data_IF_637984567131
#
_entry.id   IF_637984567131
#
_cell.length_a   1.000
_cell.length_b   1.000
_cell.length_c   1.000
_cell.angle_alpha   90.00
_cell.angle_beta   90.00
_cell.angle_gamma   90.00
#
_symmetry.space_group_name_H-M   'P 1'
#
loop_
_entity.id
_entity.type
_entity.pdbx_description
1 polymer ?
#
# COMPACT_ATOMS: atom_id res chain seq x y z
N UNK A 1 35.19 -2.58 -10.48
CA UNK A 1 34.35 -3.79 -10.58
C UNK A 1 34.31 -4.72 -11.87
N UNK A 2 34.31 -5.70 -12.07
CA UNK A 2 33.98 -6.89 -12.97
C UNK A 2 32.62 -7.51 -12.65
N UNK A 3 32.08 -7.36 -13.27
CA UNK A 3 30.29 -8.15 -13.09
C UNK A 3 30.35 -9.18 -13.91
N UNK A 4 31.38 -10.01 -14.55
CA UNK A 4 31.13 -11.26 -15.74
C UNK A 4 31.25 -12.49 -14.27
N UNK A 5 30.28 -13.05 -14.64
CA UNK A 5 30.11 -14.13 -13.58
C UNK A 5 30.20 -15.70 -14.56
N UNK A 6 31.97 -15.57 -13.69
CA UNK A 6 32.30 -17.03 -14.38
C UNK A 6 31.96 -18.17 -13.90
N UNK A 7 32.56 -19.30 -14.57
CA UNK A 7 32.20 -21.10 -14.28
C UNK A 7 33.07 -21.00 -13.31
N UNK A 8 34.15 -20.50 -12.39
CA UNK A 8 34.80 -21.10 -11.51
C UNK A 8 34.55 -20.19 -10.77
N UNK A 9 35.01 -20.32 -8.96
CA UNK A 9 34.50 -19.84 -7.94
C UNK A 9 35.48 -18.96 -7.63
N UNK A 10 35.24 -18.02 -7.03
CA UNK A 10 36.43 -16.91 -6.52
C UNK A 10 37.04 -17.05 -5.56
N UNK A 11 37.56 -16.88 -5.23
CA UNK A 11 38.24 -16.28 -3.63
C UNK A 11 37.64 -15.75 -2.69
N UNK A 12 37.78 -16.28 -1.65
CA UNK A 12 37.21 -15.19 -0.33
C UNK A 12 37.45 -14.00 -0.14
N UNK A 13 38.96 -13.77 -0.44
CA UNK A 13 39.84 -12.55 -0.85
C UNK A 13 39.48 -11.76 -2.01
N UNK A 14 38.90 -11.98 -3.10
CA UNK A 14 38.17 -11.16 -3.86
C UNK A 14 36.77 -10.74 -3.29
N UNK A 15 35.79 -12.00 -3.41
CA UNK A 15 34.88 -11.60 -2.87
C UNK A 15 34.80 -10.62 -1.58
N UNK A 16 35.87 -10.49 -1.11
CA UNK A 16 35.54 -9.49 0.29
C UNK A 16 35.86 -7.45 -0.80
N UNK A 17 37.42 -7.82 -1.60
CA UNK A 17 37.21 -6.97 -2.26
C UNK A 17 35.86 -6.67 -3.40
N UNK A 18 35.54 -6.98 -3.91
CA UNK A 18 34.19 -6.75 -4.20
C UNK A 18 32.87 -5.99 -3.76
N UNK A 19 32.84 -6.70 -2.32
CA UNK A 19 31.92 -6.24 -1.42
C UNK A 19 32.51 -4.64 -0.74
N UNK A 20 33.61 -4.13 -1.01
CA UNK A 20 34.01 -3.29 -0.34
C UNK A 20 34.04 -1.95 -1.97
N UNK A 21 33.95 -2.56 -3.04
CA UNK A 21 34.13 -2.12 -4.13
C UNK A 21 32.51 -2.10 -4.09
N UNK A 22 31.57 -2.63 -4.04
CA UNK A 22 30.03 -2.15 -3.87
C UNK A 22 29.82 -1.16 -3.21
N UNK A 23 30.62 -0.81 -1.93
CA UNK A 23 30.04 0.08 -0.63
C UNK A 23 30.32 1.00 -1.33
N UNK A 24 31.55 1.25 -1.96
CA UNK A 24 32.59 2.53 -2.15
C UNK A 24 31.47 3.06 -3.36
N UNK A 25 31.24 2.07 -4.26
CA UNK A 25 30.54 2.78 -5.64
C UNK A 25 29.00 2.87 -5.14
N UNK A 26 28.10 2.49 -4.10
CA UNK A 26 26.69 2.89 -4.12
C UNK A 26 26.64 4.80 -3.45
N UNK A 27 25.66 4.38 -3.93
CA UNK A 27 24.84 6.20 -3.25
C UNK A 27 25.08 5.79 -1.55
N UNK A 28 25.11 6.69 -0.71
CA UNK A 28 24.66 6.25 0.72
C UNK A 28 23.58 7.00 1.08
N UNK A 29 22.47 6.57 0.85
CA UNK A 29 21.18 6.69 1.09
C UNK A 29 21.04 7.15 2.69
N UNK A 30 21.73 6.68 3.53
CA UNK A 30 22.22 6.88 5.01
C UNK A 30 22.94 8.61 5.43
N UNK A 31 23.48 8.87 4.54
CA UNK A 31 24.50 10.21 4.88
C UNK A 31 23.26 11.53 5.04
N UNK A 32 23.36 12.13 5.80
CA UNK A 32 22.39 13.33 6.25
C UNK A 32 22.45 14.12 4.93
N UNK A 33 23.23 14.37 4.25
CA UNK A 33 23.03 15.22 3.08
C UNK A 33 21.91 14.25 1.77
N UNK A 34 21.53 13.26 2.12
CA UNK A 34 21.00 12.62 1.01
C UNK A 34 19.41 13.21 1.28
N UNK A 35 18.90 13.40 0.18
CA UNK A 35 17.36 14.48 0.23
C UNK A 35 17.05 13.94 -1.53
N UNK A 36 16.99 12.88 -2.15
CA UNK A 36 16.91 12.86 -3.21
C UNK A 36 15.65 12.43 -3.45
N UNK A 37 15.26 11.20 -2.22
CA UNK A 37 14.47 10.39 -2.52
C UNK A 37 13.23 10.34 -0.65
N UNK A 38 12.03 9.48 -0.93
CA UNK A 38 11.18 9.83 0.52
C UNK A 38 11.42 8.70 0.89
N UNK A 39 12.72 8.47 0.74
CA UNK A 39 13.49 7.57 2.32
C UNK A 39 14.83 7.94 2.34
N UNK A 40 15.33 8.20 3.59
CA UNK A 40 16.68 8.27 3.80
C UNK A 40 17.13 7.35 5.25
N UNK A 41 18.09 8.04 5.63
CA UNK A 41 18.86 7.47 7.11
C UNK A 41 19.24 5.76 7.55
N UNK A 42 20.03 5.53 8.12
CA UNK A 42 19.65 3.80 8.65
C UNK A 42 19.32 3.80 10.22
N UNK A 43 18.27 3.47 10.47
CA UNK A 43 18.01 3.81 11.61
C UNK A 43 18.77 1.93 11.97
N UNK A 44 19.18 2.14 13.72
CA UNK A 44 19.94 1.06 13.90
C UNK A 44 18.97 -0.31 14.24
N UNK A 45 18.22 -0.16 14.62
CA UNK A 45 17.51 -0.95 14.81
C UNK A 45 16.26 -1.85 14.05
N UNK A 46 15.52 -1.31 13.09
CA UNK A 46 15.45 -0.88 11.78
C UNK A 46 16.66 -1.91 11.28
N UNK A 47 17.88 -1.60 11.02
CA UNK A 47 19.18 -2.66 10.35
C UNK A 47 19.44 -3.50 10.34
N UNK A 48 18.94 -3.76 12.10
CA UNK A 48 19.50 -5.19 12.80
C UNK A 48 18.20 -5.95 12.82
N UNK A 49 16.93 -5.68 12.08
CA UNK A 49 15.67 -6.39 12.34
C UNK A 49 16.40 -6.96 11.16
N UNK A 50 16.69 -6.34 9.70
CA UNK A 50 16.64 -6.87 8.86
C UNK A 50 17.91 -8.12 8.32
N UNK A 51 19.21 -7.78 9.12
CA UNK A 51 19.84 -8.58 9.20
C UNK A 51 19.73 -10.13 9.95
N UNK A 52 18.83 -10.08 10.97
CA UNK A 52 17.73 -11.02 11.58
C UNK A 52 16.95 -11.85 10.76
N UNK A 53 16.26 -10.76 9.76
CA UNK A 53 15.32 -11.64 9.19
C UNK A 53 16.11 -12.50 7.89
N UNK A 54 16.90 -11.38 7.45
CA UNK A 54 17.95 -12.18 6.27
C UNK A 54 18.69 -13.59 6.90
N UNK A 55 19.02 -13.27 8.29
CA UNK A 55 20.12 -14.51 8.45
C UNK A 55 18.66 -15.85 8.37
N UNK A 56 17.67 -15.79 8.99
CA UNK A 56 16.82 -16.79 9.18
C UNK A 56 15.94 -17.45 7.85
N UNK A 57 16.09 -16.32 6.61
CA UNK A 57 15.91 -16.77 5.54
C UNK A 57 13.93 -17.49 5.76
N UNK A 58 13.27 -16.99 6.26
CA UNK A 58 11.59 -17.89 6.06
C UNK A 58 11.21 -17.50 5.12
N UNK A 59 9.61 -17.78 4.93
CA UNK A 59 8.74 -16.87 4.39
C UNK A 59 7.86 -17.13 4.95
N UNK A 60 6.92 -15.84 4.98
CA UNK A 60 5.47 -15.44 5.95
C UNK A 60 4.52 -16.08 5.24
N UNK A 61 4.24 -17.20 4.33
CA UNK A 61 3.08 -17.80 3.66
C UNK A 61 2.43 -18.62 5.19
N UNK A 62 3.12 -19.42 6.28
CA UNK A 62 2.34 -20.18 7.22
C UNK A 62 2.92 -20.34 8.15
N UNK A 63 1.74 -20.42 9.44
CA UNK A 63 2.13 -20.01 10.77
C UNK A 63 3.78 -20.90 11.27
N UNK A 64 3.05 -22.26 10.26
CA UNK A 64 4.39 -23.32 11.32
C UNK A 64 5.64 -23.10 10.05
N UNK A 65 5.56 -22.64 9.60
CA UNK A 65 7.25 -21.89 9.27
C UNK A 65 7.95 -21.05 9.46
N UNK A 66 7.00 -19.70 10.02
CA UNK A 66 6.81 -18.33 10.38
C UNK A 66 6.30 -17.96 11.84
N UNK A 67 6.34 -18.82 12.93
CA UNK A 67 5.13 -18.90 13.79
C UNK A 67 5.25 -17.19 14.59
N UNK A 68 6.82 -16.98 14.86
CA UNK A 68 7.14 -15.77 15.32
C UNK A 68 6.76 -14.32 14.18
N UNK A 69 7.37 -14.55 13.14
CA UNK A 69 7.12 -13.56 12.34
C UNK A 69 5.36 -13.10 11.97
N UNK A 70 4.76 -14.17 11.99
CA UNK A 70 3.08 -14.33 11.65
C UNK A 70 2.56 -13.46 12.98
N UNK A 71 3.08 -13.76 14.19
CA UNK A 71 2.57 -13.39 15.50
C UNK A 71 2.96 -11.98 15.54
N UNK A 72 3.94 -11.41 15.16
CA UNK A 72 4.75 -9.70 14.91
C UNK A 72 3.48 -9.26 13.98
N UNK A 73 3.32 -10.03 12.63
CA UNK A 73 2.54 -9.11 11.86
C UNK A 73 1.27 -8.63 12.16
N UNK A 74 0.58 -9.99 12.62
CA UNK A 74 -0.83 -9.91 13.30
C UNK A 74 -0.63 -8.66 14.48
N UNK A 75 0.62 -8.57 14.98
CA UNK A 75 0.46 -7.25 16.04
C UNK A 75 0.37 -6.51 15.07
N UNK A 76 1.43 -5.84 14.42
CA UNK A 76 1.57 -4.50 13.76
C UNK A 76 0.32 -3.99 13.10
N UNK A 77 -0.24 -5.14 12.73
CA UNK A 77 -1.60 -4.89 11.62
C UNK A 77 -2.15 -4.30 12.39
N UNK A 78 -2.66 -4.80 13.67
CA UNK A 78 -3.70 -3.92 14.67
C UNK A 78 -3.25 -2.80 14.77
N UNK A 79 -2.21 -2.64 15.58
CA UNK A 79 -1.40 -1.76 16.35
C UNK A 79 -1.71 -0.56 15.10
N UNK A 80 -1.17 -0.75 13.86
CA UNK A 80 -1.20 0.14 12.89
C UNK A 80 -2.80 0.50 12.79
N UNK A 81 -3.66 -0.43 12.30
CA UNK A 81 -5.01 0.52 12.54
C UNK A 81 -5.50 1.14 13.49
N UNK A 82 -5.30 0.56 14.43
CA UNK A 82 -5.54 1.17 16.00
C UNK A 82 -5.18 3.00 15.51
N UNK A 83 -4.02 2.84 14.95
CA UNK A 83 -3.10 4.46 14.79
C UNK A 83 -4.20 5.07 13.69
N UNK A 84 -4.70 4.46 12.58
CA UNK A 84 -5.72 4.74 11.70
C UNK A 84 -7.19 5.23 12.61
N UNK A 85 -7.35 4.64 13.76
CA UNK A 85 -8.67 5.07 14.05
C UNK A 85 -9.74 4.01 13.92
N UNK A 86 -9.17 2.63 13.09
CA UNK A 86 -10.66 1.62 13.29
C UNK A 86 -10.53 0.86 14.69
N UNK A 87 -11.75 0.37 14.91
CA UNK A 87 -12.54 -0.37 15.83
C UNK A 87 -11.50 -1.71 15.75
N UNK A 88 -10.80 -2.24 16.84
CA UNK A 88 -9.72 -3.48 17.03
C UNK A 88 -10.94 -4.80 16.33
N UNK A 89 -12.03 -4.77 16.65
CA UNK A 89 -12.30 -6.14 15.66
C UNK A 89 -12.72 -6.15 14.47
N UNK A 90 -12.66 -4.91 14.16
CA UNK A 90 -12.75 -4.36 12.24
C UNK A 90 -11.30 -4.66 11.49
N UNK A 91 -9.92 -4.36 12.70
CA UNK A 91 -8.61 -4.30 11.61
C UNK A 91 -9.10 -5.51 11.03
N UNK A 92 -8.22 -5.64 9.64
CA UNK A 92 -7.23 -6.47 8.74
C UNK A 92 -6.17 -5.91 7.79
N UNK A 93 -5.81 -6.62 7.41
CA UNK A 93 -4.45 -5.92 6.44
C UNK A 93 -3.33 -6.95 6.02
N UNK A 94 -2.18 -6.59 5.54
CA UNK A 94 -1.15 -7.43 5.21
C UNK A 94 -0.02 -6.24 4.85
N UNK A 95 1.36 -6.84 5.01
CA UNK A 95 2.10 -6.41 4.29
C UNK A 95 2.34 -6.73 2.86
N UNK A 96 3.00 -5.30 2.04
CA UNK A 96 2.70 -5.78 0.51
C UNK A 96 3.90 -4.93 0.06
N UNK A 97 4.17 -5.93 -1.59
CA UNK A 97 6.03 -5.21 -1.53
C UNK A 97 5.56 -3.80 -2.33
N UNK A 98 5.90 -2.81 -1.78
CA UNK A 98 5.65 -1.49 -2.03
C UNK A 98 4.43 -0.81 -1.77
N UNK A 99 4.39 0.51 -1.44
CA UNK A 99 2.94 1.03 -2.10
C UNK A 99 1.99 1.25 -3.34
N UNK A 100 2.48 0.78 -4.38
CA UNK A 100 2.24 0.67 -5.49
C UNK A 100 1.30 -1.18 -5.38
N UNK A 101 2.04 -1.61 -5.03
CA UNK A 101 1.24 -2.92 -4.97
C UNK A 101 0.42 -3.19 -3.90
N UNK A 102 0.36 -1.90 -2.71
CA UNK A 102 -0.52 -1.83 -1.96
C UNK A 102 -1.75 -1.20 -2.72
N UNK A 103 -1.51 -0.43 -2.94
CA UNK A 103 -2.58 0.32 -4.07
C UNK A 103 -3.20 -0.31 -5.13
N UNK A 104 -2.62 -1.18 -5.72
CA UNK A 104 -3.58 -2.69 -6.28
C UNK A 104 -4.32 -3.11 -5.56
N UNK A 105 -4.32 -3.47 -4.90
CA UNK A 105 -4.73 -4.24 -4.01
C UNK A 105 -5.72 -3.83 -3.05
N UNK A 106 -5.91 -2.25 -2.66
CA UNK A 106 -7.12 -1.08 -2.31
C UNK A 106 -7.99 -1.92 -3.75
N UNK A 107 -7.49 -1.64 -5.14
CA UNK A 107 -8.55 -1.66 -6.32
C UNK A 107 -8.80 -2.98 -6.23
N UNK A 108 -7.98 -3.70 -5.89
CA UNK A 108 -8.70 -5.22 -6.21
C UNK A 108 -10.29 -5.45 -5.20
N UNK A 109 -9.69 -5.20 -3.78
CA UNK A 109 -10.64 -5.21 -2.65
C UNK A 109 -11.68 -4.47 -3.06
N UNK A 110 -11.87 -3.04 -3.26
CA UNK A 110 -12.84 -2.51 -3.06
C UNK A 110 -14.08 -3.11 -4.53
N UNK A 111 -13.30 -3.58 -5.79
CA UNK A 111 -13.53 -4.40 -6.61
C UNK A 111 -14.42 -5.57 -6.19
N UNK A 112 -13.92 -6.11 -5.44
CA UNK A 112 -14.61 -7.24 -4.70
C UNK A 112 -15.60 -7.27 -3.99
N UNK A 113 -15.13 -5.79 -3.28
CA UNK A 113 -16.70 -5.55 -2.18
C UNK A 113 -17.90 -5.13 -3.20
N UNK A 114 -17.61 -4.71 -4.12
CA UNK A 114 -18.90 -3.84 -5.07
C UNK A 114 -19.12 -4.91 -6.15
N UNK A 115 -18.26 -6.13 -6.67
CA UNK A 115 -18.63 -7.04 -7.42
C UNK A 115 -18.25 -8.32 -6.98
N UNK A 116 -18.71 -9.07 -6.54
CA UNK A 116 -18.01 -10.65 -5.38
C UNK A 116 -17.68 -11.32 -7.16
N UNK A 117 -18.61 -11.24 -8.14
CA UNK A 117 -18.78 -12.24 -8.91
C UNK A 117 -17.61 -12.09 -10.32
N UNK A 118 -16.76 -11.05 -9.85
CA UNK A 118 -15.36 -10.50 -10.38
C UNK A 118 -13.73 -11.65 -10.54
N UNK A 119 -14.18 -12.40 -9.35
CA UNK A 119 -13.31 -13.23 -8.72
C UNK A 119 -13.35 -14.17 -10.14
N UNK A 120 -14.55 -14.97 -10.38
CA UNK A 120 -14.83 -16.05 -10.87
C UNK A 120 -15.40 -15.47 -12.56
N UNK A 121 -15.94 -14.63 -12.48
CA UNK A 121 -16.29 -14.27 -14.12
C UNK A 121 -15.71 -13.17 -14.75
N UNK A 122 -14.38 -12.32 -14.04
CA UNK A 122 -13.60 -11.36 -14.22
C UNK A 122 -14.77 -10.04 -14.43
N UNK A 123 -13.91 -8.94 -14.90
CA UNK A 123 -14.52 -7.74 -15.13
C UNK A 123 -15.51 -7.43 -16.54
N UNK A 124 -15.56 -7.90 -17.23
CA UNK A 124 -16.07 -7.96 -18.82
C UNK A 124 -17.38 -7.69 -18.39
N UNK A 125 -18.23 -8.30 -17.38
CA UNK A 125 -19.71 -8.51 -17.72
C UNK A 125 -20.15 -7.25 -16.61
N UNK A 126 -19.47 -6.36 -16.15
CA UNK A 126 -19.36 -5.19 -15.28
C UNK A 126 -19.60 -3.72 -15.86
N UNK A 127 -19.88 -4.02 -16.61
CA UNK A 127 -19.43 -2.43 -17.71
C UNK A 127 -18.14 -1.91 -17.33
N UNK A 128 -18.07 -0.50 -17.74
CA UNK A 128 -17.21 0.41 -17.55
C UNK A 128 -16.74 0.63 -16.11
N UNK A 129 -16.13 0.11 -15.39
CA UNK A 129 -15.61 0.65 -14.03
C UNK A 129 -14.74 1.81 -14.14
N UNK A 130 -15.15 2.57 -13.43
CA UNK A 130 -14.09 3.81 -13.04
C UNK A 130 -13.53 4.02 -11.57
N UNK A 131 -12.60 4.66 -11.36
CA UNK A 131 -12.44 5.16 -10.37
C UNK A 131 -11.80 6.49 -9.87
N UNK A 132 -11.77 7.22 -9.25
CA UNK A 132 -11.11 9.03 -9.11
C UNK A 132 -10.30 8.87 -8.18
N UNK A 133 -9.50 9.72 -8.55
CA UNK A 133 -7.77 10.14 -7.84
C UNK A 133 -7.72 11.13 -8.07
N UNK A 134 -6.80 12.06 -7.47
CA UNK A 134 -6.44 13.37 -7.66
C UNK A 134 -5.87 13.58 -8.25
N UNK A 135 -5.34 14.44 -9.83
CA UNK A 135 -4.31 14.83 -10.55
C UNK A 135 -2.77 14.52 -10.50
N UNK A 136 -2.44 14.86 -8.71
CA UNK A 136 -1.47 14.93 -7.93
C UNK A 136 -1.01 13.74 -7.36
N UNK A 137 -2.32 12.37 -7.73
CA UNK A 137 -2.13 10.98 -7.00
C UNK A 137 -0.89 10.54 -7.51
N UNK A 138 -0.43 9.75 -6.98
CA UNK A 138 0.87 8.36 -7.37
C UNK A 138 0.19 7.76 -8.72
N UNK A 139 1.06 7.58 -9.65
CA UNK A 139 0.86 7.15 -10.48
C UNK A 139 0.54 5.45 -10.64
N UNK A 140 0.63 5.29 -9.41
CA UNK A 140 0.15 3.48 -9.51
C UNK A 140 -1.11 3.35 -9.80
N UNK A 141 -1.82 4.02 -9.03
CA UNK A 141 -3.32 3.81 -9.67
C UNK A 141 -3.64 3.55 -11.61
N UNK A 142 -2.69 4.56 -12.17
CA UNK A 142 -3.24 4.28 -13.33
C UNK A 142 -2.26 2.85 -14.03
N UNK A 143 -1.23 2.40 -13.22
CA UNK A 143 -0.49 1.77 -13.50
C UNK A 143 -0.97 0.23 -13.52
N UNK A 144 -1.81 0.24 -11.85
CA UNK A 144 -2.40 -0.50 -11.40
C UNK A 144 -3.93 -0.54 -12.52
N UNK A 145 -4.54 -0.16 -13.04
CA UNK A 145 -5.59 0.14 -13.87
C UNK A 145 -4.90 -0.51 -15.24
N UNK A 146 -3.95 -0.83 -15.75
CA UNK A 146 -3.33 -1.69 -16.99
C UNK A 146 -3.19 -2.50 -16.47
N UNK A 147 -2.84 -3.14 -15.18
CA UNK A 147 -2.11 -4.53 -14.99
C UNK A 147 -3.59 -4.92 -14.55
N UNK A 148 -4.51 -4.54 -14.22
CA UNK A 148 -5.69 -5.03 -13.74
C UNK A 148 -6.89 -5.49 -14.79
N UNK A 149 -6.47 -4.55 -16.09
CA UNK A 149 -7.33 -4.85 -17.50
C UNK A 149 -8.22 -3.96 -17.37
N UNK A 150 -8.35 -2.96 -16.79
CA UNK A 150 -9.20 -2.01 -16.91
C UNK A 150 -9.07 -0.47 -17.68
N UNK A 151 -7.56 -0.72 -18.35
CA UNK A 151 -7.18 0.58 -19.36
C UNK A 151 -6.96 2.07 -17.90
N UNK A 152 -5.98 2.67 -18.92
CA UNK A 152 -5.88 3.84 -18.35
C UNK A 152 -6.82 4.96 -18.14
N UNK A 153 -8.24 5.08 -18.83
CA UNK A 153 -9.11 5.74 -19.00
C UNK A 153 -10.09 5.33 -17.73
N UNK A 154 -9.97 4.18 -17.27
CA UNK A 154 -10.77 4.19 -16.00
C UNK A 154 -10.16 4.54 -14.55
N UNK A 155 -9.15 5.03 -14.74
CA UNK A 155 -8.87 6.38 -13.62
C UNK A 155 -8.62 7.79 -14.00
N UNK A 156 -10.24 8.33 -13.66
CA UNK A 156 -10.62 9.69 -13.61
C UNK A 156 -10.25 10.45 -13.03
N UNK A 157 -8.84 11.34 -13.32
CA UNK A 157 -8.26 12.39 -12.36
C UNK A 157 -8.96 13.38 -12.09
N UNK A 158 -9.02 13.89 -10.62
CA UNK A 158 -10.05 15.05 -10.42
C UNK A 158 -9.11 15.89 -9.94
N UNK A 159 -9.41 17.07 -10.35
CA UNK A 159 -8.27 17.98 -10.60
C UNK A 159 -7.88 18.50 -8.82
N UNK A 160 -7.02 19.06 -8.82
CA UNK A 160 -6.42 19.64 -7.48
C UNK A 160 -6.40 21.26 -7.62
N UNK A 161 -6.49 21.60 -6.26
CA UNK A 161 -6.60 23.01 -5.65
C UNK A 161 -5.13 23.49 -5.93
N UNK A 162 -4.92 25.06 -5.95
CA UNK A 162 -3.71 25.55 -5.68
C UNK A 162 -2.33 24.92 -4.61
N UNK A 163 -2.71 24.50 -3.71
CA UNK A 163 -2.11 23.74 -2.74
C UNK A 163 -2.09 21.77 -2.91
N UNK A 164 -2.36 21.72 -4.35
CA UNK A 164 -2.26 20.30 -4.50
C UNK A 164 -3.45 19.22 -4.10
N UNK A 165 -4.15 19.52 -3.80
CA UNK A 165 -5.30 18.70 -2.77
C UNK A 165 -6.70 18.96 -3.54
N UNK A 166 -6.70 17.31 -3.45
CA UNK A 166 -8.04 17.36 -4.32
C UNK A 166 -9.55 18.09 -4.20
N UNK A 167 -9.88 18.75 -5.24
CA UNK A 167 -10.97 19.52 -5.53
C UNK A 167 -12.52 19.08 -4.93
N UNK A 168 -13.08 18.91 -4.13
CA UNK A 168 -14.36 17.96 -3.48
C UNK A 168 -15.26 18.26 -4.48
N UNK A 169 -15.66 19.93 -4.97
CA UNK A 169 -16.67 19.86 -5.67
C UNK A 169 -16.26 19.29 -6.62
N UNK A 170 -15.21 18.59 -7.82
CA UNK A 170 -14.87 18.34 -9.10
C UNK A 170 -15.06 16.89 -8.99
N UNK A 171 -14.31 16.24 -7.64
CA UNK A 171 -14.77 14.58 -7.56
C UNK A 171 -16.37 14.79 -7.55
N UNK A 172 -17.21 15.36 -6.97
CA UNK A 172 -18.68 14.97 -6.78
C UNK A 172 -19.05 15.29 -8.68
N UNK A 173 -18.75 16.40 -9.22
CA UNK A 173 -18.94 16.86 -10.76
C UNK A 173 -18.40 15.45 -11.39
N UNK A 174 -17.19 14.94 -11.45
CA UNK A 174 -16.96 13.74 -12.54
C UNK A 174 -17.52 12.30 -12.04
N UNK A 175 -17.82 12.34 -10.80
CA UNK A 175 -18.85 10.84 -10.41
C UNK A 175 -20.15 10.95 -11.35
N UNK A 176 -20.99 12.25 -11.04
CA UNK A 176 -22.05 12.42 -11.67
C UNK A 176 -22.14 12.29 -13.19
N UNK A 177 -20.93 12.98 -13.83
CA UNK A 177 -20.61 12.39 -14.80
C UNK A 177 -20.35 11.87 -15.63
N UNK A 178 -19.36 10.95 -14.63
CA UNK A 178 -19.72 9.46 -14.97
C UNK A 178 -20.83 8.49 -14.98
N UNK A 179 -21.58 8.68 -13.92
CA UNK A 179 -22.63 8.09 -13.83
C UNK A 179 -23.79 8.42 -14.70
N UNK A 180 -23.99 9.53 -15.39
CA UNK A 180 -24.83 9.78 -16.10
C UNK A 180 -24.38 9.37 -18.21
N UNK A 181 -23.00 8.72 -17.84
CA UNK A 181 -22.29 8.16 -19.45
C UNK A 181 -22.25 6.79 -18.92
N UNK A 182 -23.24 6.09 -17.91
CA UNK A 182 -23.29 4.75 -18.21
C UNK A 182 -21.91 4.08 -17.47
N UNK A 183 -21.30 4.65 -17.15
CA UNK A 183 -20.26 4.16 -16.10
C UNK A 183 -20.02 3.69 -15.09
N UNK A 184 -18.97 3.15 -14.40
CA UNK A 184 -19.39 2.31 -13.06
C UNK A 184 -18.87 2.81 -12.08
N UNK A 185 -18.61 4.07 -11.48
CA UNK A 185 -17.80 4.00 -10.40
C UNK A 185 -17.88 3.38 -9.39
N UNK A 186 -16.76 2.82 -8.65
CA UNK A 186 -16.57 1.80 -7.38
C UNK A 186 -15.31 2.26 -6.27
N UNK A 187 -14.90 3.30 -6.60
CA UNK A 187 -14.02 3.81 -5.35
C UNK A 187 -13.31 5.28 -5.72
N UNK A 188 -12.80 6.04 -4.37
CA UNK A 188 -12.04 7.11 -4.76
C UNK A 188 -10.85 7.04 -3.93
N UNK A 189 -9.93 7.69 -4.39
CA UNK A 189 -8.11 7.50 -3.59
C UNK A 189 -8.34 8.82 -3.34
N UNK A 190 -8.43 8.76 -1.95
CA UNK A 190 -7.62 10.25 -1.43
C UNK A 190 -6.10 10.32 -1.30
N UNK A 191 -5.50 10.91 -1.34
CA UNK A 191 -3.68 10.62 -0.84
C UNK A 191 -3.75 12.20 0.17
N UNK A 192 -3.06 11.25 1.44
CA UNK A 192 -2.58 11.49 2.37
C UNK A 192 -0.93 11.62 2.38
N UNK A 193 -0.42 13.24 1.72
CA UNK A 193 1.13 13.44 1.52
C UNK A 193 1.41 13.05 0.25
N UNK A 194 0.95 13.49 -0.86
CA UNK A 194 1.27 13.91 -2.26
C UNK A 194 2.83 13.84 -2.65
N UNK A 195 3.30 12.90 -3.40
CA UNK A 195 4.87 12.67 -3.99
C UNK A 195 5.22 14.08 -3.70
N UNK A 196 5.21 15.02 -4.24
CA UNK A 196 6.09 15.98 -5.04
C UNK A 196 5.67 17.46 -3.46
N UNK A 197 4.34 17.92 -3.61
CA UNK A 197 4.02 18.71 -2.55
C UNK A 197 3.79 18.52 -1.17
N UNK A 198 3.68 17.19 -0.86
CA UNK A 198 3.11 16.95 0.47
C UNK A 198 1.88 17.12 1.02
N UNK A 199 0.98 17.13 -0.28
CA UNK A 199 -0.07 18.05 -0.01
C UNK A 199 -1.59 16.54 0.55
N UNK A 200 -2.52 17.42 1.42
CA UNK A 200 -3.20 16.28 1.80
C UNK A 200 -4.48 16.30 1.52
N UNK A 201 -5.31 15.75 1.09
CA UNK A 201 -6.66 15.84 0.33
C UNK A 201 -7.97 15.51 1.68
N UNK A 202 -8.94 16.53 1.70
CA UNK A 202 -9.90 16.98 2.48
C UNK A 202 -10.81 15.36 3.11
N UNK A 203 -9.86 14.67 3.31
CA UNK A 203 -10.75 13.12 3.97
C UNK A 203 -12.06 13.48 4.40
N UNK A 204 -12.60 14.26 5.46
CA UNK A 204 -13.99 14.55 5.63
C UNK A 204 -14.72 14.55 4.81
N UNK A 205 -14.67 15.92 3.87
CA UNK A 205 -15.84 15.80 2.88
C UNK A 205 -15.74 14.91 1.41
N UNK A 206 -14.94 14.55 1.08
CA UNK A 206 -14.22 12.89 0.59
C UNK A 206 -15.43 11.64 0.54
N UNK A 207 -15.15 11.81 2.51
CA UNK A 207 -15.62 10.83 3.07
C UNK A 207 -17.53 10.71 2.72
N UNK A 208 -17.89 11.98 3.21
CA UNK A 208 -18.91 12.35 2.91
C UNK A 208 -19.70 12.09 1.71
N UNK A 209 -18.48 12.32 0.35
CA UNK A 209 -19.16 12.01 -1.08
C UNK A 209 -18.79 10.12 -1.09
N UNK A 210 -18.06 9.82 -0.79
CA UNK A 210 -18.32 7.91 -0.99
C UNK A 210 -19.52 7.71 -0.44
N UNK A 211 -19.56 8.23 0.70
CA UNK A 211 -20.71 7.27 1.39
C UNK A 211 -22.04 7.76 0.40
N UNK A 212 -21.98 8.95 0.53
CA UNK A 212 -23.61 9.62 -0.63
C UNK A 212 -23.70 8.52 -1.72
N UNK A 213 -22.39 8.17 -2.20
CA UNK A 213 -22.31 7.55 -3.52
C UNK A 213 -22.57 5.84 -3.62
N UNK A 214 -22.15 5.31 -2.15
CA UNK A 214 -21.66 4.04 -1.93
C UNK A 214 -20.20 3.81 -2.87
N UNK A 215 -19.60 4.88 -2.89
CA UNK A 215 -18.10 3.86 -3.46
C UNK A 215 -17.12 4.03 -2.00
N UNK A 216 -16.26 2.60 -2.64
CA UNK A 216 -15.21 2.55 -1.44
C UNK A 216 -14.29 3.51 -1.27
N UNK A 217 -13.81 3.80 -0.11
CA UNK A 217 -12.25 5.35 0.32
C UNK A 217 -11.29 4.60 0.51
N UNK A 218 -10.41 4.59 -0.17
CA UNK A 218 -9.17 4.40 0.07
C UNK A 218 -8.33 5.82 -0.01
N UNK A 219 -7.48 5.36 1.24
CA UNK A 219 -6.78 6.24 1.63
C UNK A 219 -4.92 6.07 1.26
N UNK A 220 -4.38 6.45 0.29
CA UNK A 220 -3.05 6.68 0.27
C UNK A 220 -2.28 7.52 0.86
N UNK A 221 -1.51 6.81 2.24
CA UNK A 221 -1.19 7.34 3.22
C UNK A 221 0.12 7.10 3.06
N UNK A 222 0.84 6.52 2.14
CA UNK A 222 2.04 5.89 1.86
C UNK A 222 3.08 6.71 2.53
N UNK A 223 3.38 7.49 2.07
CA UNK A 223 4.00 9.29 2.65
C UNK A 223 3.80 9.72 3.91
N UNK A 224 2.29 10.25 3.74
CA UNK A 224 1.85 11.20 5.62
C UNK A 224 1.22 10.21 6.23
N UNK A 225 0.90 8.86 6.20
CA UNK A 225 0.57 8.42 7.38
C UNK A 225 1.58 8.38 8.61
N UNK A 226 2.86 8.05 8.35
CA UNK A 226 3.89 8.38 9.49
C UNK A 226 3.30 9.85 10.47
N UNK A 227 2.31 10.46 10.14
CA UNK A 227 1.98 11.63 11.05
C UNK A 227 1.02 11.16 11.66
N UNK A 228 0.30 10.02 11.74
CA UNK A 228 -0.75 9.36 12.73
C UNK A 228 0.29 8.86 13.76
N UNK A 229 1.73 8.61 13.89
CA UNK A 229 2.35 8.60 15.16
C UNK A 229 2.81 10.17 15.36
N UNK A 230 2.26 11.07 15.25
CA UNK A 230 2.72 12.50 15.69
C UNK A 230 1.48 13.00 16.23
N UNK A 231 1.50 13.38 17.45
CA UNK A 231 -0.02 14.51 18.15
C UNK A 231 0.33 15.29 17.40
N UNK A 232 1.27 15.74 17.30
CA UNK A 232 1.03 17.25 16.39
C UNK A 232 0.51 17.63 15.43
N UNK A 233 0.94 16.62 14.58
CA UNK A 233 0.49 16.71 12.92
C UNK A 233 -0.74 15.82 12.62
N UNK A 234 -1.21 14.85 13.71
CA UNK A 234 -2.25 13.81 13.35
C UNK A 234 -3.56 14.14 12.86
N UNK A 235 -3.66 15.88 12.91
CA UNK A 235 -5.03 16.90 12.72
C UNK A 235 -4.69 16.46 11.03
N UNK A 236 -3.47 16.43 10.39
CA UNK A 236 -3.55 16.42 8.86
C UNK A 236 -4.16 15.18 8.35
N UNK A 237 -4.82 14.11 9.12
CA UNK A 237 -5.38 13.24 8.46
C UNK A 237 -6.50 12.73 9.37
N UNK A 238 -7.27 13.86 9.64
CA UNK A 238 -8.64 14.26 10.51
C UNK A 238 -9.90 13.41 9.58
N UNK A 239 -10.52 12.65 9.90
CA UNK A 239 -11.38 11.86 9.06
C UNK A 239 -10.78 10.53 8.71
N UNK A 240 -9.68 10.16 8.12
CA UNK A 240 -8.95 9.01 7.87
C UNK A 240 -9.73 7.85 8.55
N UNK A 241 -10.07 7.86 9.69
CA UNK A 241 -10.86 6.57 10.36
C UNK A 241 -11.99 6.05 9.72
N UNK A 242 -12.71 7.24 8.35
CA UNK A 242 -13.86 6.64 7.76
C UNK A 242 -13.55 6.04 6.56
N UNK A 243 -12.19 5.88 5.91
CA UNK A 243 -11.72 5.20 5.13
C UNK A 243 -12.36 3.32 4.75
N UNK A 244 -11.87 3.25 4.13
CA UNK A 244 -12.22 1.61 3.70
C UNK A 244 -11.11 0.49 3.72
N UNK A 245 -9.58 0.96 3.29
CA UNK A 245 -8.80 0.68 3.43
C UNK A 245 -7.67 2.21 3.04
N UNK A 246 -6.48 1.50 4.05
CA UNK A 246 -5.20 2.50 3.97
C UNK A 246 -3.98 1.82 3.56
N UNK A 247 -3.40 2.65 2.43
CA UNK A 247 -1.73 2.36 2.40
C UNK A 247 -1.01 2.85 3.11
N UNK A 248 -0.05 2.47 3.71
CA UNK A 248 1.34 3.14 4.21
C UNK A 248 2.57 2.96 4.55
N UNK A 249 3.38 3.42 3.88
CA UNK A 249 4.61 2.91 3.80
C UNK A 249 5.61 3.60 4.87
N UNK A 250 5.82 2.01 5.74
CA UNK A 250 6.78 2.51 7.07
C UNK A 250 8.34 2.93 6.44
N UNK A 251 8.51 2.07 5.23
CA UNK A 251 9.88 2.47 5.00
C UNK A 251 10.52 3.82 4.40
N UNK A 252 9.54 4.71 4.25
CA UNK A 252 9.71 5.89 3.61
C UNK A 252 10.13 7.05 5.26
N UNK A 253 8.80 7.68 5.62
CA UNK A 253 8.93 8.70 7.13
C UNK A 253 9.46 7.74 8.23
N UNK A 254 9.08 6.76 8.43
CA UNK A 254 8.99 5.73 9.88
C UNK A 254 10.77 5.05 9.81
N UNK A 255 11.35 5.19 8.29
CA UNK A 255 12.76 4.80 8.71
C UNK A 255 12.91 3.34 8.50
N UNK A 256 12.14 2.42 8.18
CA UNK A 256 12.13 0.76 7.92
C UNK A 256 12.83 0.40 6.76
N UNK A 257 13.88 -0.44 6.73
CA UNK A 257 14.04 -0.82 5.95
C UNK A 257 13.45 -1.18 4.53
N UNK A 258 13.87 -0.88 3.29
CA UNK A 258 12.72 -1.10 1.76
C UNK A 258 13.31 -2.59 1.70
N UNK A 259 12.28 -3.40 1.37
CA UNK A 259 10.87 -2.79 1.39
C UNK A 259 9.73 -3.15 2.76
N UNK A 260 8.62 -1.67 3.30
CA UNK A 260 8.20 -2.11 4.62
C UNK A 260 7.07 -1.27 3.99
N UNK A 261 5.61 -1.93 3.86
CA UNK A 261 4.47 -1.28 3.34
C UNK A 261 3.46 -2.01 3.94
N UNK A 262 2.52 -1.33 4.76
CA UNK A 262 1.12 -2.15 5.21
C UNK A 262 -0.40 -1.41 4.06
N UNK A 263 -0.79 -2.60 3.92
CA UNK A 263 -2.41 -2.06 3.38
C UNK A 263 -3.45 -2.65 4.50
N UNK A 264 -4.01 -2.11 5.05
CA UNK A 264 -5.04 -2.07 6.35
C UNK A 264 -6.28 -1.78 5.66
N UNK A 265 -7.44 -2.29 6.28
CA UNK A 265 -8.54 -1.99 5.60
C UNK A 265 -9.81 -2.64 7.17
N UNK A 266 -10.95 -2.05 7.16
CA UNK A 266 -11.83 -1.61 8.18
C UNK A 266 -12.83 -3.16 7.66
N UNK A 267 -12.51 -4.05 6.97
CA UNK A 267 -13.57 -4.99 6.46
C UNK A 267 -12.64 -6.26 6.68
N UNK A 268 -13.33 -6.38 7.67
CA UNK A 268 -12.61 -8.39 8.15
C UNK A 268 -13.37 -8.76 7.15
N UNK A 269 -12.36 -9.87 6.93
CA UNK A 269 -12.59 -10.94 5.51
C UNK A 269 -12.07 -10.59 4.34
N UNK A 270 -12.27 -9.45 3.69
CA UNK A 270 -12.10 -8.78 2.74
C UNK A 270 -10.97 -9.46 1.82
N UNK A 271 -9.47 -9.45 2.21
CA UNK A 271 -8.56 -9.67 2.38
C UNK A 271 -8.51 -11.51 1.64
N UNK A 272 -9.29 -12.00 2.35
CA UNK A 272 -9.27 -13.45 2.38
C UNK A 272 -10.32 -14.03 1.22
N UNK A 273 -11.78 -13.04 1.11
CA UNK A 273 -12.76 -13.43 -0.20
C UNK A 273 -12.03 -13.05 -1.09
N UNK A 274 -11.26 -11.73 -1.27
CA UNK A 274 -10.76 -11.27 -2.22
C UNK A 274 -9.35 -12.47 -2.79
N UNK A 275 -8.74 -12.59 -2.05
CA UNK A 275 -7.39 -13.68 -2.48
C UNK A 275 -6.99 -14.91 -2.44
N UNK A 276 -8.07 -15.66 -1.74
CA UNK A 276 -7.74 -17.15 -1.32
C UNK A 276 -8.39 -17.82 -2.37
N UNK A 277 -7.46 -19.06 -2.76
CA UNK A 277 -8.23 -19.91 -3.59
C UNK A 277 -8.60 -21.56 -2.97
N UNK A 278 -7.71 -21.47 -1.63
CA UNK A 278 -7.92 -22.45 -0.77
C UNK A 278 -6.85 -23.92 -1.21
N UNK A 279 -5.93 -23.36 -1.44
CA UNK A 279 -4.34 -24.08 -2.19
C UNK A 279 -4.13 -25.26 -1.03
N UNK A 280 -4.92 -26.77 -1.12
CA UNK A 280 -4.93 -27.75 0.08
C UNK A 280 -2.97 -28.22 0.05
N UNK A 281 -2.52 -27.69 -0.77
CA UNK A 281 -0.50 -27.86 -0.50
C UNK A 281 0.21 -26.94 0.31
N UNK A 282 -0.46 -25.57 0.39
CA UNK A 282 -0.17 -24.58 1.27
C UNK A 282 -1.24 -24.81 2.49
N UNK A 283 -2.48 -24.56 2.51
CA UNK A 283 -3.71 -24.36 3.36
C UNK A 283 -4.22 -25.72 3.84
N UNK A 284 -3.63 -26.55 4.68
CA UNK A 284 -4.22 -27.76 5.10
C UNK A 284 -4.98 -27.24 6.28
N UNK A 285 -6.19 -27.81 6.40
CA UNK A 285 -7.38 -27.85 7.06
C UNK A 285 -7.24 -28.62 8.30
N UNK A 286 -6.45 -30.03 8.25
CA UNK A 286 -6.58 -30.82 9.08
C UNK A 286 -5.09 -30.63 10.25
N UNK A 287 -4.53 -29.89 10.34
CA UNK A 287 -3.05 -29.28 11.26
C UNK A 287 -3.90 -29.08 12.04
N UNK A 288 -3.65 -29.71 13.33
CA UNK A 288 -2.99 -29.25 14.68
C UNK A 288 -2.42 -28.55 15.36
N UNK A 289 -2.86 -27.19 15.43
CA UNK A 289 -2.03 -25.96 16.20
C UNK A 289 -2.53 -25.99 17.49
N UNK A 290 -1.92 -26.71 18.37
CA UNK A 290 -2.22 -26.32 19.89
C UNK A 290 -1.67 -24.74 20.57
#
# INVERSE_FOLDING_TARGET
MNLNIGEERESDSKLLDICRQVIRHSVKTSHPNFYNQLYGGAEQYSLSGAFLTDALNTSAATFEISPVFSVIEKYLIKYLGELVGYECSQIDGMFAPGGSSANTYAMVLSRQKAFPQSKQKGIRELGELVMFASEDSHYSFVKSAIWLGMGTESVIKVKADERGRMCVSELRNNILFAKSGGKVPYMVSATSGTTVLGAFDPLPEIADICQEFGLWLHVDGALGGAWLMSRQHLHLLSGVNRADSVTWDLHKMTCAPQQCTVILTKHPTILCETNSLRAEYIFQSDKFYD
#
